data_IF_644709450358
#
_entry.id   IF_644709450358
#
_cell.length_a   1.000
_cell.length_b   1.000
_cell.length_c   1.000
_cell.angle_alpha   90.00
_cell.angle_beta   90.00
_cell.angle_gamma   90.00
#
_symmetry.space_group_name_H-M   'P 1'
#
loop_
_entity.id
_entity.type
_entity.pdbx_description
1 polymer ?
#
# COMPACT_ATOMS: atom_id res chain seq x y z
N UNK A 1 39.87 13.16 0.02
CA UNK A 1 39.26 12.85 -0.93
C UNK A 1 37.97 13.51 -0.94
N UNK A 2 37.06 13.79 -2.50
CA UNK A 2 35.76 13.97 -2.71
C UNK A 2 35.04 13.11 -1.72
N UNK A 3 34.10 13.39 -1.25
CA UNK A 3 33.24 12.28 -0.63
C UNK A 3 32.26 12.09 -2.02
N UNK A 4 31.95 10.75 -1.91
CA UNK A 4 31.02 9.54 -2.83
C UNK A 4 29.52 10.06 -2.39
N UNK A 5 28.79 10.38 -3.61
CA UNK A 5 27.56 10.76 -3.53
C UNK A 5 26.51 9.30 -3.60
N UNK A 6 25.77 9.14 -2.74
CA UNK A 6 24.78 8.36 -2.10
C UNK A 6 23.44 8.81 -2.68
N UNK A 7 22.30 8.67 -3.72
CA UNK A 7 21.63 8.88 -3.53
C UNK A 7 20.14 7.53 -3.34
N UNK A 8 19.26 8.26 -2.53
CA UNK A 8 18.58 6.95 -1.88
C UNK A 8 16.89 7.49 -2.45
N UNK A 9 16.04 7.04 -3.01
CA UNK A 9 14.74 7.30 -3.56
C UNK A 9 14.12 6.33 -2.51
N UNK A 10 13.07 7.14 -2.52
CA UNK A 10 12.26 6.72 -1.27
C UNK A 10 11.97 6.65 0.45
N UNK A 11 11.57 7.52 1.21
CA UNK A 11 11.44 7.57 2.62
C UNK A 11 10.69 6.33 3.32
N UNK A 12 10.26 5.19 2.94
CA UNK A 12 9.78 4.23 2.92
C UNK A 12 10.45 3.98 4.15
N UNK A 13 10.33 2.56 4.71
CA UNK A 13 11.15 1.45 5.70
C UNK A 13 12.29 1.35 5.34
N UNK A 14 12.61 0.59 3.84
CA UNK A 14 14.02 0.73 3.42
C UNK A 14 14.87 1.58 3.02
N UNK A 15 14.56 2.58 2.78
CA UNK A 15 15.01 3.87 2.81
C UNK A 15 15.62 4.76 3.44
N UNK A 16 14.60 4.84 4.96
CA UNK A 16 15.36 4.92 6.04
C UNK A 16 16.24 4.40 6.72
N UNK A 17 15.75 3.07 6.62
CA UNK A 17 16.71 1.86 7.25
C UNK A 17 18.44 2.45 6.61
N UNK A 18 18.63 2.26 5.21
CA UNK A 18 19.65 2.74 4.49
C UNK A 18 20.43 3.76 4.81
N UNK A 19 19.65 5.18 4.61
CA UNK A 19 19.81 6.26 5.33
C UNK A 19 20.27 6.45 6.94
N UNK A 20 19.67 5.73 7.47
CA UNK A 20 20.31 5.90 9.19
C UNK A 20 21.88 4.73 9.17
N UNK A 21 21.59 3.94 8.58
CA UNK A 21 23.07 3.10 8.60
C UNK A 21 23.98 3.56 7.84
N UNK A 22 23.64 4.74 7.05
CA UNK A 22 25.18 5.52 6.18
C UNK A 22 24.86 6.73 7.20
N UNK A 23 24.40 7.02 7.97
CA UNK A 23 23.95 8.60 8.76
C UNK A 23 25.55 9.01 9.51
N UNK A 24 26.56 7.89 9.66
CA UNK A 24 27.83 8.09 10.15
C UNK A 24 28.75 7.92 9.91
N UNK A 25 28.80 7.78 8.09
CA UNK A 25 30.07 7.57 7.41
C UNK A 25 30.31 9.26 7.13
N UNK A 26 31.76 8.80 7.03
CA UNK A 26 32.51 10.59 6.72
C UNK A 26 32.87 10.68 5.54
N UNK A 27 33.05 9.86 5.06
CA UNK A 27 33.18 9.51 2.94
C UNK A 27 32.09 9.62 2.38
N UNK A 28 30.83 9.82 3.24
CA UNK A 28 29.47 9.72 2.13
C UNK A 28 28.73 11.01 2.45
N UNK A 29 27.90 11.66 1.11
CA UNK A 29 27.21 12.19 1.11
C UNK A 29 26.31 12.05 0.83
N UNK A 30 24.79 11.87 1.29
CA UNK A 30 23.42 11.45 1.26
C UNK A 30 22.60 12.01 0.75
N UNK A 31 21.95 12.14 -0.45
CA UNK A 31 21.12 12.69 -0.92
C UNK A 31 19.57 11.66 -0.63
N UNK A 32 18.66 11.81 0.23
CA UNK A 32 17.31 11.13 0.12
C UNK A 32 15.75 11.62 -0.36
N UNK A 33 15.57 11.58 -1.34
CA UNK A 33 14.33 11.73 -2.51
C UNK A 33 12.90 11.48 -1.90
N UNK A 34 12.22 11.61 -2.17
CA UNK A 34 10.80 11.58 -1.87
C UNK A 34 9.85 12.46 -2.25
N UNK A 35 9.14 11.90 -2.95
CA UNK A 35 7.37 12.26 -3.76
C UNK A 35 6.85 13.04 -2.47
N UNK A 36 6.92 12.53 -0.97
CA UNK A 36 6.24 12.97 -0.03
C UNK A 36 7.31 13.80 1.24
N UNK A 37 6.79 14.64 2.10
CA UNK A 37 7.56 15.01 3.15
C UNK A 37 7.73 14.56 4.60
N UNK A 38 6.58 13.13 4.47
CA UNK A 38 6.52 12.25 5.80
C UNK A 38 7.39 10.80 5.22
N UNK A 39 7.69 10.44 6.53
CA UNK A 39 7.68 8.85 6.47
C UNK A 39 6.32 8.73 6.88
N UNK A 40 5.63 7.28 6.36
CA UNK A 40 4.42 6.95 6.58
C UNK A 40 4.46 5.61 7.08
N UNK A 41 3.97 4.88 8.31
CA UNK A 41 3.75 3.54 9.01
C UNK A 41 2.88 3.08 8.60
N UNK A 42 2.75 2.66 7.34
CA UNK A 42 1.73 1.95 6.54
C UNK A 42 0.87 0.56 7.13
N UNK A 43 1.76 -0.43 8.02
CA UNK A 43 0.72 -1.05 8.73
C UNK A 43 0.07 -0.48 9.83
N UNK A 44 -0.88 0.48 10.27
CA UNK A 44 -1.25 1.38 11.01
C UNK A 44 -2.53 2.12 10.32
N UNK A 45 -2.01 2.32 8.77
CA UNK A 45 -3.00 2.92 7.51
C UNK A 45 -4.50 2.40 7.66
N UNK A 46 -4.59 1.31 7.73
CA UNK A 46 -6.15 0.93 8.07
C UNK A 46 -6.91 1.61 8.79
N UNK A 47 -6.32 2.00 10.43
CA UNK A 47 -6.64 2.09 11.33
C UNK A 47 -6.66 3.92 11.17
N UNK A 48 -6.28 4.79 10.65
CA UNK A 48 -6.53 5.77 9.70
C UNK A 48 -7.70 6.14 9.27
N UNK A 49 -7.67 4.80 7.97
CA UNK A 49 -9.23 4.76 7.12
C UNK A 49 -10.33 4.43 8.40
N UNK A 50 -9.96 3.86 8.91
CA UNK A 50 -11.20 3.73 9.98
C UNK A 50 -11.49 4.20 10.88
N UNK A 51 -11.29 5.46 10.97
CA UNK A 51 -11.06 6.65 11.89
C UNK A 51 -10.70 6.28 13.75
N UNK A 52 -10.00 5.27 13.41
CA UNK A 52 -9.12 4.86 15.04
C UNK A 52 -8.13 5.70 15.21
N UNK A 53 -7.18 6.24 14.39
CA UNK A 53 -6.66 7.10 14.45
C UNK A 53 -6.21 8.19 13.66
N UNK A 54 -5.19 9.28 14.09
CA UNK A 54 -5.51 10.49 13.18
C UNK A 54 -4.26 9.91 12.51
N UNK A 55 -4.36 10.86 11.33
CA UNK A 55 -2.79 10.77 9.95
C UNK A 55 -1.79 10.95 10.56
N UNK A 56 -1.75 11.78 11.85
CA UNK A 56 -0.43 12.77 12.20
C UNK A 56 0.22 11.46 13.40
N UNK A 57 -0.36 10.24 13.56
CA UNK A 57 0.07 9.58 13.96
C UNK A 57 0.96 8.92 13.69
N UNK A 58 0.89 8.57 12.20
CA UNK A 58 1.48 7.04 11.37
C UNK A 58 2.17 7.85 10.48
N UNK A 59 2.20 9.60 10.56
CA UNK A 59 3.00 10.09 9.54
C UNK A 59 4.05 10.94 10.43
N UNK A 60 5.27 11.25 9.80
CA UNK A 60 6.31 11.69 10.26
C UNK A 60 7.38 12.06 9.67
N UNK A 61 7.37 13.66 10.15
CA UNK A 61 8.38 14.60 8.74
C UNK A 61 9.75 13.64 8.80
N UNK A 62 10.45 13.55 7.43
CA UNK A 62 11.68 12.79 7.00
C UNK A 62 12.63 13.49 7.41
N UNK A 63 12.16 14.92 7.01
CA UNK A 63 13.75 15.85 7.69
C UNK A 63 13.81 15.98 9.40
N UNK A 64 13.04 16.05 10.21
CA UNK A 64 12.98 15.65 11.71
C UNK A 64 13.52 14.46 12.06
N UNK A 65 13.58 13.38 10.99
CA UNK A 65 14.43 12.36 11.46
C UNK A 65 16.12 12.29 11.30
N UNK A 66 16.37 13.20 10.52
CA UNK A 66 17.56 13.41 10.15
C UNK A 66 18.00 14.99 10.41
N UNK A 67 17.17 15.57 11.01
CA UNK A 67 17.62 16.90 10.95
C UNK A 67 19.20 17.04 12.22
N UNK A 68 19.50 16.16 12.51
CA UNK A 68 21.37 15.83 13.48
C UNK A 68 22.19 15.24 12.52
N UNK A 69 21.82 15.22 11.43
CA UNK A 69 22.55 14.19 10.74
C UNK A 69 22.76 15.31 9.18
N UNK A 70 24.62 15.51 9.81
CA UNK A 70 25.06 16.51 8.40
C UNK A 70 25.62 16.07 7.13
N UNK A 71 25.37 14.84 6.98
CA UNK A 71 25.46 14.24 5.56
C UNK A 71 24.78 13.39 5.30
N UNK A 72 23.33 13.99 5.68
CA UNK A 72 22.38 13.40 5.22
C UNK A 72 21.17 14.77 4.40
N UNK A 73 20.76 15.08 3.15
CA UNK A 73 20.07 15.94 2.63
C UNK A 73 18.73 15.33 1.90
N UNK A 74 17.64 15.74 2.84
CA UNK A 74 16.70 15.17 2.36
C UNK A 74 15.73 16.44 1.06
N UNK A 75 15.66 16.05 -0.04
CA UNK A 75 14.68 16.56 -0.93
C UNK A 75 13.68 15.96 -1.21
N UNK A 76 12.15 17.03 -1.21
CA UNK A 76 10.98 16.93 -1.60
C UNK A 76 10.61 16.63 -2.93
N UNK A 77 11.07 15.45 -3.84
CA UNK A 77 11.15 15.46 -4.98
C UNK A 77 10.53 13.90 -5.82
N UNK A 78 10.10 14.23 -7.37
CA UNK A 78 9.73 12.55 -7.89
C UNK A 78 10.80 12.83 -8.51
N UNK A 79 11.46 11.65 -8.84
CA UNK A 79 12.34 10.80 -9.65
C UNK A 79 11.60 10.31 -10.74
N UNK A 80 11.98 10.74 -11.79
CA UNK A 80 11.07 10.39 -13.45
C UNK A 80 11.90 9.06 -14.18
N UNK A 81 12.98 8.89 -13.65
CA UNK A 81 13.83 7.79 -14.08
C UNK A 81 15.53 8.11 -13.95
N UNK A 82 16.12 6.52 -14.69
CA UNK A 82 17.45 6.44 -14.54
C UNK A 82 18.23 6.12 -14.99
N UNK A 83 18.81 6.52 -15.65
CA UNK A 83 20.39 6.35 -16.33
C UNK A 83 21.39 5.57 -15.88
N UNK A 84 21.35 4.00 -16.19
CA UNK A 84 22.20 3.55 -15.55
C UNK A 84 23.60 3.52 -16.33
N UNK A 85 23.78 3.86 -17.63
CA UNK A 85 24.80 3.80 -18.27
C UNK A 85 25.81 5.39 -17.89
N UNK A 86 24.74 6.37 -17.80
CA UNK A 86 25.31 7.66 -17.40
C UNK A 86 25.66 7.83 -15.78
N UNK A 87 25.13 7.46 -15.06
CA UNK A 87 24.64 7.26 -13.64
C UNK A 87 24.41 8.05 -12.89
N UNK A 88 23.24 8.50 -13.46
CA UNK A 88 22.22 9.79 -13.64
C UNK A 88 20.60 9.86 -13.21
N UNK A 89 20.49 10.23 -12.46
CA UNK A 89 18.92 10.21 -11.88
C UNK A 89 18.15 10.74 -12.41
N UNK A 90 16.94 11.15 -13.26
CA UNK A 90 16.11 12.11 -13.45
C UNK A 90 15.34 12.48 -12.48
N UNK A 91 14.85 13.77 -12.23
CA UNK A 91 14.13 14.16 -11.57
C UNK A 91 12.83 15.62 -12.41
N UNK A 92 11.96 15.99 -11.58
CA UNK A 92 10.85 16.37 -12.26
C UNK A 92 10.88 17.84 -12.50
N UNK A 93 12.15 18.41 -11.37
CA UNK A 93 12.02 19.80 -10.81
C UNK A 93 13.87 20.19 -10.69
N UNK A 94 14.72 19.30 -10.78
CA UNK A 94 16.16 18.93 -10.21
C UNK A 94 16.64 18.88 -11.48
N UNK A 95 16.26 18.32 -12.40
CA UNK A 95 16.97 17.58 -13.65
C UNK A 95 17.71 16.59 -13.47
N UNK A 96 19.26 16.05 -13.82
CA UNK A 96 19.97 15.22 -13.97
C UNK A 96 20.36 14.94 -12.53
N UNK A 97 20.47 14.33 -11.84
CA UNK A 97 21.52 14.39 -10.48
C UNK A 97 22.73 13.09 -10.78
N UNK A 98 23.43 13.52 -10.87
CA UNK A 98 24.74 12.18 -10.63
C UNK A 98 25.01 11.19 -9.31
N UNK A 99 25.55 10.20 -9.77
CA UNK A 99 25.53 9.50 -8.23
C UNK A 99 26.83 8.80 -8.65
N UNK A 100 27.65 7.96 -7.56
CA UNK A 100 28.23 7.13 -7.04
C UNK A 100 27.86 5.92 -6.85
N UNK A 101 26.52 5.87 -5.65
CA UNK A 101 25.76 4.78 -5.99
C UNK A 101 24.34 5.52 -5.38
N UNK A 102 23.41 4.11 -6.15
CA UNK A 102 21.77 4.83 -5.64
C UNK A 102 21.35 3.24 -5.12
N UNK A 103 20.60 3.76 -4.43
CA UNK A 103 19.86 3.13 -3.35
C UNK A 103 18.01 3.03 -4.08
N UNK A 104 17.23 2.35 -4.96
CA UNK A 104 16.04 2.94 -4.77
C UNK A 104 15.04 2.01 -4.28
N UNK A 105 14.30 2.13 -2.99
CA UNK A 105 13.28 1.89 -2.29
C UNK A 105 12.14 2.14 -2.16
N UNK A 106 11.07 2.44 -4.05
CA UNK A 106 10.26 3.32 -3.63
C UNK A 106 8.72 2.64 -3.56
N UNK A 107 9.30 1.40 -3.09
CA UNK A 107 8.28 0.49 -2.33
C UNK A 107 7.44 -0.11 -3.29
N UNK A 108 6.13 -0.48 -3.26
CA UNK A 108 4.86 -0.99 -4.18
C UNK A 108 3.82 0.21 -4.48
N UNK A 109 2.96 0.01 -5.59
CA UNK A 109 2.05 0.64 -5.53
C UNK A 109 0.37 -0.46 -5.76
N UNK A 110 -0.86 0.52 -5.87
CA UNK A 110 -1.72 -1.13 -6.27
C UNK A 110 -1.57 -1.45 -7.70
N UNK A 111 -2.34 -2.35 -7.67
CA UNK A 111 -2.22 -3.14 -9.26
C UNK A 111 -3.97 -3.34 -9.32
N UNK A 112 -4.60 -2.39 -10.27
CA UNK A 112 -6.00 -3.21 -10.36
C UNK A 112 -5.99 -4.30 -11.81
N UNK A 113 -4.70 -4.80 -12.28
CA UNK A 113 -4.72 -6.21 -12.90
C UNK A 113 -5.23 -5.95 -14.60
N UNK A 114 -4.75 -4.30 -15.04
CA UNK A 114 -5.48 -3.76 -16.22
C UNK A 114 -6.48 -2.80 -15.66
N UNK A 115 -6.88 -2.89 -15.29
CA UNK A 115 -8.04 -2.07 -14.95
C UNK A 115 -7.99 -0.95 -14.35
N UNK A 116 -7.01 -0.16 -14.75
CA UNK A 116 -6.87 1.34 -13.63
C UNK A 116 -8.35 2.61 -13.68
N UNK A 117 -9.75 2.11 -14.74
CA UNK A 117 -10.51 3.13 -14.32
C UNK A 117 -11.31 2.38 -13.04
N UNK A 118 -10.83 1.27 -12.50
CA UNK A 118 -11.72 0.72 -10.97
C UNK A 118 -10.98 1.39 -9.84
N UNK A 119 -10.07 2.33 -9.84
CA UNK A 119 -9.36 3.19 -9.45
C UNK A 119 -10.13 3.95 -8.27
N UNK A 120 -11.26 4.96 -9.13
CA UNK A 120 -12.06 5.80 -9.28
C UNK A 120 -13.12 5.60 -8.24
N UNK A 121 -13.51 3.99 -8.41
CA UNK A 121 -14.91 3.34 -8.10
C UNK A 121 -14.47 2.53 -6.43
N UNK A 122 -13.17 1.92 -6.59
CA UNK A 122 -12.59 1.42 -5.28
C UNK A 122 -11.34 1.57 -4.96
N UNK A 123 -11.12 3.14 -4.08
CA UNK A 123 -9.27 3.48 -3.57
C UNK A 123 -9.09 2.12 -3.29
N UNK A 124 -7.49 2.44 -3.01
CA UNK A 124 -6.72 1.26 -2.45
C UNK A 124 -6.45 2.00 -1.33
N UNK A 125 -5.37 1.18 -0.33
CA UNK A 125 -4.66 1.71 0.99
C UNK A 125 -3.26 1.54 0.56
N UNK A 126 -3.06 2.82 0.36
CA UNK A 126 -0.99 3.14 0.33
C UNK A 126 -0.53 4.42 0.72
N UNK A 127 -1.51 4.97 1.28
CA UNK A 127 -1.48 6.81 1.03
C UNK A 127 -2.35 7.58 2.37
N UNK A 128 -1.41 8.38 2.58
CA UNK A 128 -2.71 9.08 4.07
C UNK A 128 -4.11 9.57 2.72
N UNK A 129 -3.53 10.42 1.54
CA UNK A 129 -4.87 10.87 0.80
C UNK A 129 -5.79 9.50 0.80
N UNK A 130 -5.43 8.43 0.29
CA UNK A 130 -6.29 7.56 0.67
C UNK A 130 -6.87 6.62 1.57
N UNK A 131 -6.22 6.61 2.65
CA UNK A 131 -6.76 6.38 3.83
C UNK A 131 -7.43 7.42 4.25
N UNK A 132 -7.47 8.58 4.30
CA UNK A 132 -8.77 9.64 4.69
C UNK A 132 -9.72 9.84 3.73
N UNK A 133 -9.55 9.67 2.45
CA UNK A 133 -10.92 9.06 1.21
C UNK A 133 -11.70 8.07 1.94
N UNK A 134 -11.21 7.37 1.89
CA UNK A 134 -11.60 5.65 2.83
C UNK A 134 -12.59 5.65 3.73
N UNK A 135 -11.35 6.82 4.80
CA UNK A 135 -12.45 7.40 5.69
C UNK A 135 -13.52 7.96 5.43
N UNK A 136 -13.82 9.13 4.84
CA UNK A 136 -14.78 10.20 4.03
C UNK A 136 -15.87 8.70 3.29
N UNK A 137 -15.60 7.84 2.99
CA UNK A 137 -16.75 7.35 2.12
C UNK A 137 -17.27 6.53 3.00
N UNK A 138 -16.87 5.80 3.82
CA UNK A 138 -17.21 4.98 4.78
C UNK A 138 -18.13 5.56 5.88
N UNK A 139 -17.70 6.96 6.60
CA UNK A 139 -18.25 7.79 7.44
C UNK A 139 -19.78 8.39 6.68
N UNK A 140 -19.39 9.26 5.25
CA UNK A 140 -20.43 10.07 4.89
C UNK A 140 -21.55 8.43 4.52
N UNK A 141 -21.29 7.21 4.27
CA UNK A 141 -22.42 6.32 3.86
C UNK A 141 -23.32 6.01 5.09
N UNK A 142 -22.70 6.01 6.44
CA UNK A 142 -23.64 5.99 7.44
C UNK A 142 -24.70 7.30 7.37
N UNK A 143 -24.34 8.28 7.53
CA UNK A 143 -24.80 9.71 7.47
C UNK A 143 -25.96 9.65 6.26
N UNK A 144 -25.76 9.34 5.28
CA UNK A 144 -26.14 9.67 4.21
C UNK A 144 -27.32 8.63 4.24
N UNK A 145 -27.26 6.81 5.31
CA UNK A 145 -28.29 5.97 5.34
C UNK A 145 -29.30 6.38 6.37
N UNK A 146 -28.42 7.04 7.38
CA UNK A 146 -29.62 8.02 8.11
C UNK A 146 -30.80 9.29 7.53
N UNK A 147 -30.18 9.38 6.77
CA UNK A 147 -31.35 10.82 5.64
C UNK A 147 -32.04 9.57 4.87
N UNK A 148 -31.82 8.58 4.53
CA UNK A 148 -32.61 7.78 3.34
C UNK A 148 -33.80 7.12 3.27
N UNK A 149 -34.96 7.52 3.05
CA UNK A 149 -36.30 6.83 3.17
C UNK A 149 -36.49 5.62 2.90
N UNK A 150 -35.84 5.31 1.64
CA UNK A 150 -35.86 4.41 0.82
C UNK A 150 -35.26 3.25 1.14
N UNK A 151 -35.69 1.47 2.07
CA UNK A 151 -35.15 0.95 2.42
C UNK A 151 -33.95 0.06 1.71
N UNK A 152 -34.33 0.34 0.44
CA UNK A 152 -33.21 -0.21 -0.61
C UNK A 152 -31.85 0.27 -0.81
N UNK A 153 -32.40 1.79 -1.21
CA UNK A 153 -31.51 2.93 -1.05
C UNK A 153 -30.37 2.66 -0.30
N UNK A 154 -31.07 2.59 1.32
CA UNK A 154 -30.53 2.41 2.44
C UNK A 154 -29.53 1.44 2.86
N UNK A 155 -29.97 0.43 2.66
CA UNK A 155 -29.37 -1.23 2.53
C UNK A 155 -28.00 -0.81 1.77
N UNK A 156 -28.13 -0.29 0.59
CA UNK A 156 -27.35 -0.51 -0.28
C UNK A 156 -25.80 1.05 -0.01
N UNK A 157 -26.53 2.00 0.79
CA UNK A 157 -25.63 2.61 1.34
C UNK A 157 -24.87 1.86 3.26
N UNK A 158 -25.28 1.01 4.02
CA UNK A 158 -24.84 0.26 4.24
C UNK A 158 -24.24 -0.85 3.79
N UNK A 159 -23.79 -1.29 2.71
CA UNK A 159 -23.10 -1.78 1.96
C UNK A 159 -21.53 -1.45 1.52
N UNK A 160 -20.71 -2.83 2.13
CA UNK A 160 -19.49 -2.18 1.95
C UNK A 160 -18.84 -3.68 1.38
N UNK A 161 -18.20 -3.13 0.32
CA UNK A 161 -17.30 -4.65 -0.31
C UNK A 161 -15.76 -4.12 -0.37
N UNK A 162 -15.22 -5.25 0.41
CA UNK A 162 -13.39 -5.29 0.25
C UNK A 162 -12.62 -5.95 -0.50
N UNK A 163 -12.18 -5.77 -1.75
CA UNK A 163 -11.94 -6.63 -2.60
C UNK A 163 -10.67 -6.86 -2.35
N UNK A 164 -10.26 -8.77 -1.41
CA UNK A 164 -8.70 -9.39 -2.02
C UNK A 164 -8.98 -9.30 -0.35
N UNK A 165 -8.23 -10.88 -0.24
CA UNK A 165 -8.79 -11.85 0.94
C UNK A 165 -6.86 -11.41 1.82
N UNK A 166 -5.93 -10.53 1.01
CA UNK A 166 -4.63 -10.73 1.84
C UNK A 166 -4.81 -9.60 3.24
N UNK A 167 -3.59 -9.61 3.62
CA UNK A 167 -3.27 -9.20 4.91
C UNK A 167 -4.20 -7.39 4.95
N UNK A 168 -4.10 -6.58 4.24
CA UNK A 168 -4.95 -5.13 4.12
C UNK A 168 -6.58 -5.65 4.11
N UNK A 169 -6.77 -6.28 2.94
CA UNK A 169 -8.35 -6.72 3.39
C UNK A 169 -8.70 -7.33 4.05
N UNK A 170 -7.77 -8.42 4.88
CA UNK A 170 -8.82 -8.69 6.12
C UNK A 170 -8.79 -7.60 7.45
N UNK A 171 -7.49 -6.76 7.49
CA UNK A 171 -7.69 -5.50 7.96
C UNK A 171 -8.82 -4.82 8.00
N UNK A 172 -8.97 -4.17 6.69
CA UNK A 172 -10.17 -3.51 6.07
C UNK A 172 -11.30 -3.74 6.79
N UNK A 173 -11.49 -4.86 6.47
CA UNK A 173 -13.15 -5.53 6.62
C UNK A 173 -13.17 -6.06 7.94
N UNK A 174 -12.04 -6.70 8.78
CA UNK A 174 -12.75 -6.03 10.33
C UNK A 174 -12.73 -5.14 11.01
N UNK A 175 -12.03 -4.12 10.67
CA UNK A 175 -12.37 -2.83 11.21
C UNK A 175 -13.14 -1.93 10.68
N UNK A 176 -13.75 -2.47 9.45
CA UNK A 176 -15.33 -2.13 9.09
C UNK A 176 -16.64 -2.96 10.04
N UNK A 177 -16.02 -3.88 10.52
CA UNK A 177 -16.97 -4.61 11.19
C UNK A 177 -17.04 -4.57 12.49
N UNK A 178 -16.07 -3.93 13.42
CA UNK A 178 -15.54 -2.91 14.63
C UNK A 178 -16.70 -2.25 14.55
N UNK A 179 -15.74 -0.69 13.78
CA UNK A 179 -16.41 0.44 13.58
C UNK A 179 -18.30 0.69 13.48
N UNK A 180 -18.67 -0.75 12.76
CA UNK A 180 -20.11 -0.78 12.66
C UNK A 180 -21.06 -1.27 14.01
N UNK A 181 -20.45 -2.23 14.33
CA UNK A 181 -21.07 -2.80 15.77
C UNK A 181 -20.63 -2.55 16.88
N UNK A 182 -19.44 -2.01 17.49
CA UNK A 182 -19.35 -1.12 18.23
C UNK A 182 -19.02 0.29 18.04
N UNK A 183 -18.39 0.78 17.37
CA UNK A 183 -18.23 2.34 17.82
C UNK A 183 -19.40 3.36 17.07
N UNK A 184 -20.04 2.91 15.91
CA UNK A 184 -21.23 3.70 15.34
C UNK A 184 -22.26 3.12 16.01
N UNK A 185 -22.99 1.98 16.98
CA UNK A 185 -23.75 1.39 17.03
C UNK A 185 -24.87 2.17 17.96
N UNK A 186 -24.77 3.14 18.29
CA UNK A 186 -25.36 4.14 19.48
C UNK A 186 -25.36 5.78 18.82
N UNK A 187 -24.73 5.88 17.84
CA UNK A 187 -24.77 7.49 17.40
C UNK A 187 -25.76 7.77 16.26
N UNK A 188 -26.44 6.52 16.19
CA UNK A 188 -28.00 7.07 14.73
C UNK A 188 -28.95 6.78 15.32
N UNK A 189 -30.15 7.27 14.57
CA UNK A 189 -31.56 7.12 15.15
C UNK A 189 -32.56 6.27 14.49
N UNK A 190 -31.80 6.21 13.13
CA UNK A 190 -32.84 5.69 12.44
C UNK A 190 -32.32 4.70 11.58
N UNK A 191 -31.58 4.65 11.57
CA UNK A 191 -30.46 3.49 11.12
C UNK A 191 -29.62 2.44 12.34
N UNK A 192 -29.69 0.77 12.03
CA UNK A 192 -29.08 0.40 12.97
C UNK A 192 -27.36 0.04 12.37
N UNK A 193 -26.60 0.57 12.84
CA UNK A 193 -25.63 0.60 12.15
C UNK A 193 -25.14 -1.21 12.22
N UNK A 194 -25.71 -2.01 13.25
CA UNK A 194 -24.69 -3.52 13.60
C UNK A 194 -25.76 -4.35 11.89
N UNK A 195 -26.66 -3.78 11.50
CA UNK A 195 -26.72 -4.19 9.85
C UNK A 195 -26.23 -3.85 8.99
N UNK A 196 -24.95 -2.84 8.96
CA UNK A 196 -24.06 -2.88 8.46
C UNK A 196 -23.60 -4.24 7.13
N UNK A 197 -23.84 -4.23 6.01
CA UNK A 197 -23.34 -5.57 5.18
C UNK A 197 -21.56 -5.44 4.72
N UNK A 198 -20.48 -5.65 5.66
CA UNK A 198 -19.65 -6.02 5.19
C UNK A 198 -18.96 -7.36 4.54
N UNK A 199 -18.50 -7.56 3.20
CA UNK A 199 -18.67 -8.35 2.26
C UNK A 199 -16.81 -8.53 1.87
N UNK A 200 -15.96 -9.13 2.12
CA UNK A 200 -14.89 -9.16 2.01
C UNK A 200 -14.71 -10.60 0.66
N UNK A 201 -14.00 -10.01 -0.58
CA UNK A 201 -14.33 -10.70 -1.49
C UNK A 201 -12.65 -11.46 -1.77
N UNK A 202 -12.55 -12.34 -2.02
CA UNK A 202 -11.04 -13.09 -2.36
C UNK A 202 -11.48 -14.17 -3.72
N UNK A 203 -10.64 -14.05 -4.67
CA UNK A 203 -10.50 -14.81 -5.47
C UNK A 203 -10.36 -15.95 -5.87
N UNK A 204 -8.71 -16.68 -4.71
CA UNK A 204 -9.15 -17.58 -4.09
C UNK A 204 -9.56 -18.41 -3.37
N UNK A 205 -9.28 -19.59 -2.94
CA UNK A 205 -10.29 -20.65 -2.23
C UNK A 205 -9.94 -20.43 -0.65
N UNK A 206 -9.05 -19.71 -0.16
CA UNK A 206 -9.08 -18.87 1.19
C UNK A 206 -8.51 -17.58 0.85
N UNK A 207 -8.42 -16.81 2.05
CA UNK A 207 -7.78 -15.72 2.83
C UNK A 207 -6.75 -15.79 2.82
N UNK A 208 -5.95 -14.54 3.73
CA UNK A 208 -4.36 -14.97 4.01
C UNK A 208 -3.75 -15.83 3.40
N UNK A 209 -3.61 -16.07 1.69
CA UNK A 209 -3.16 -17.31 1.24
C UNK A 209 -1.80 -17.70 1.64
N UNK A 210 -0.57 -16.41 2.32
CA UNK A 210 0.75 -16.85 2.25
C UNK A 210 0.59 -17.68 3.74
N UNK A 211 -0.48 -17.27 4.58
CA UNK A 211 -0.19 -18.01 5.95
C UNK A 211 -0.69 -19.63 6.22
N UNK A 212 0.05 -20.10 7.00
CA UNK A 212 -0.68 -21.52 7.25
C UNK A 212 -1.96 -21.69 7.22
N UNK A 213 -2.72 -22.71 6.33
CA UNK A 213 -4.66 -22.79 6.01
C UNK A 213 -5.12 -22.53 7.88
N UNK A 214 -4.57 -23.38 8.89
CA UNK A 214 -5.42 -23.42 10.11
C UNK A 214 -5.43 -21.47 10.81
N UNK A 215 -4.52 -20.68 10.40
CA UNK A 215 -4.37 -19.30 10.84
C UNK A 215 -5.37 -18.91 10.07
N UNK A 216 -5.17 -18.93 8.46
CA UNK A 216 -6.65 -18.67 7.39
C UNK A 216 -8.39 -18.72 7.86
N UNK A 217 -8.37 -20.33 8.14
CA UNK A 217 -9.39 -20.51 8.89
C UNK A 217 -10.11 -20.29 9.99
N UNK A 218 -8.82 -19.62 11.06
CA UNK A 218 -8.61 -18.87 12.09
C UNK A 218 -9.28 -17.59 12.10
N UNK A 219 -8.73 -16.71 10.84
CA UNK A 219 -8.87 -15.64 10.71
C UNK A 219 -10.55 -15.35 10.08
N UNK A 220 -11.06 -16.25 9.42
CA UNK A 220 -12.26 -16.12 8.52
C UNK A 220 -13.33 -16.43 9.91
N UNK A 221 -13.01 -17.29 10.54
CA UNK A 221 -14.11 -17.41 12.02
C UNK A 221 -13.94 -15.95 12.44
N UNK A 222 -12.65 -15.56 12.58
CA UNK A 222 -12.59 -14.64 13.64
C UNK A 222 -13.45 -12.62 12.93
N UNK A 223 -13.48 -12.85 11.68
CA UNK A 223 -14.01 -11.83 10.68
C UNK A 223 -15.64 -11.94 10.68
N UNK A 224 -16.09 -13.34 10.74
CA UNK A 224 -17.34 -13.67 10.54
C UNK A 224 -17.82 -13.17 12.21
N UNK A 225 -17.19 -13.46 13.49
CA UNK A 225 -17.93 -12.85 14.60
C UNK A 225 -17.77 -11.16 14.80
N UNK A 226 -16.82 -10.57 13.96
CA UNK A 226 -17.68 -9.46 13.61
C UNK A 226 -18.24 -8.86 12.87
N UNK A 227 -19.42 -9.83 12.25
CA UNK A 227 -19.80 -9.90 10.73
C UNK A 227 -19.46 -9.66 9.86
N UNK A 228 -18.51 -9.78 9.60
CA UNK A 228 -17.49 -9.74 7.95
C UNK A 228 -18.27 -10.72 7.27
N UNK A 229 -18.69 -10.98 6.10
CA UNK A 229 -19.20 -12.19 5.25
C UNK A 229 -18.30 -12.45 4.17
N UNK A 230 -16.91 -13.40 4.60
CA UNK A 230 -15.92 -13.57 4.06
C UNK A 230 -16.28 -14.60 2.39
N UNK A 231 -16.35 -14.52 1.45
CA UNK A 231 -16.51 -15.17 0.40
C UNK A 231 -15.60 -15.37 -0.69
N UNK A 232 -15.21 -16.55 -0.37
CA UNK A 232 -13.62 -16.97 -1.18
C UNK A 232 -14.17 -17.59 -2.92
N UNK A 233 -13.30 -17.94 -3.58
CA UNK A 233 -13.90 -18.31 -5.22
C UNK A 233 -14.07 -17.22 -5.95
N UNK A 234 -14.30 -16.07 -5.51
CA UNK A 234 -14.96 -15.06 -5.54
C UNK A 234 -14.20 -13.54 -6.77
N UNK A 235 -14.00 -14.23 -7.86
CA UNK A 235 -13.03 -13.41 -8.88
C UNK A 235 -14.04 -12.05 -9.21
N UNK A 236 -13.89 -11.01 -8.90
CA UNK A 236 -14.07 -9.83 -9.46
C UNK A 236 -13.78 -9.58 -11.14
N UNK A 237 -15.35 -9.49 -11.51
CA UNK A 237 -14.73 -8.96 -12.83
C UNK A 237 -15.07 -7.83 -13.50
N UNK A 238 -15.65 -6.93 -12.66
CA UNK A 238 -16.18 -5.61 -13.21
C UNK A 238 -16.21 -4.58 -12.25
N UNK A 239 -15.70 -3.52 -11.71
CA UNK A 239 -16.21 -2.55 -10.46
C UNK A 239 -16.70 -0.98 -10.66
N UNK A 240 -17.53 -0.75 -11.06
CA UNK A 240 -18.49 0.95 -11.42
C UNK A 240 -18.70 1.71 -10.75
N UNK A 241 -19.76 2.30 -10.96
CA UNK A 241 -20.54 3.37 -9.48
C UNK A 241 -21.51 2.73 -8.59
N UNK A 242 -20.43 2.46 -7.67
CA UNK A 242 -21.53 1.70 -6.57
C UNK A 242 -21.97 0.10 -6.86
N UNK A 243 -21.38 -0.53 -7.65
CA UNK A 243 -21.11 -1.82 -8.10
C UNK A 243 -20.03 -2.88 -8.15
N UNK A 244 -20.11 -4.15 -8.20
CA UNK A 244 -19.25 -4.80 -7.72
C UNK A 244 -19.90 -6.16 -8.49
N UNK A 245 -18.87 -6.87 -9.70
CA UNK A 245 -19.73 -7.93 -10.32
C UNK A 245 -19.00 -9.26 -10.31
N UNK A 246 -19.10 -10.43 -10.42
CA UNK A 246 -19.07 -11.53 -9.99
C UNK A 246 -19.39 -12.09 -10.88
N UNK A 247 -18.81 -13.12 -11.87
CA UNK A 247 -19.20 -14.84 -12.31
C UNK A 247 -21.08 -14.33 -12.49
N UNK A 248 -21.01 -12.86 -13.18
CA UNK A 248 -22.73 -12.44 -13.69
C UNK A 248 -23.55 -12.05 -12.71
N UNK A 249 -23.18 -12.40 -11.27
CA UNK A 249 -23.66 -11.53 -10.19
C UNK A 249 -23.63 -10.37 -10.19
N UNK A 250 -24.66 -9.28 -9.51
CA UNK A 250 -23.70 -7.72 -9.25
C UNK A 250 -24.39 -7.41 -7.85
N UNK A 251 -23.71 -7.26 -6.79
CA UNK A 251 -23.21 -6.85 -5.53
C UNK A 251 -23.75 -4.88 -5.95
N UNK A 252 -25.00 -4.48 -5.27
CA UNK A 252 -24.68 -3.40 -5.05
C UNK A 252 -24.70 -2.38 -3.95
N UNK A 253 -23.42 -1.73 -3.52
CA UNK A 253 -22.76 -1.13 -2.50
C UNK A 253 -21.87 -0.12 -3.02
N UNK A 254 -22.71 1.05 -2.30
CA UNK A 254 -22.22 2.41 -1.66
C UNK A 254 -20.12 2.40 -2.07
N UNK A 255 -19.57 1.91 -1.19
CA UNK A 255 -18.67 2.22 -0.61
C UNK A 255 -18.01 0.63 -1.05
N UNK A 256 -17.25 0.71 -1.96
CA UNK A 256 -16.19 -0.49 -2.59
C UNK A 256 -14.98 -0.28 -2.39
N UNK A 257 -14.07 -1.01 -1.92
CA UNK A 257 -12.49 -0.88 -1.29
C UNK A 257 -11.65 -1.80 -2.16
N UNK A 258 -10.47 -1.31 -2.35
CA UNK A 258 -9.62 -2.13 -3.12
C UNK A 258 -8.50 -2.71 -2.52
N UNK A 259 -7.86 -4.05 -2.18
CA UNK A 259 -7.23 -4.32 -1.59
C UNK A 259 -6.28 -5.83 -2.37
N UNK A 260 -6.65 -6.10 -3.12
CA UNK A 260 -6.21 -6.69 -4.21
C UNK A 260 -5.30 -7.18 -5.12
N UNK A 261 -4.32 -6.62 -4.73
CA UNK A 261 -3.15 -6.58 -5.63
C UNK A 261 -2.19 -5.12 -5.32
N UNK A 262 -0.96 -5.24 -5.72
CA UNK A 262 0.37 -4.83 -5.75
C UNK A 262 1.08 -4.74 -6.79
N UNK A 263 2.02 -4.14 -7.46
CA UNK A 263 2.58 -3.57 -8.39
C UNK A 263 4.34 -3.19 -8.09
N UNK A 264 5.06 -3.20 -7.78
CA UNK A 264 6.19 -2.44 -7.68
C UNK A 264 5.84 -1.25 -8.58
N UNK A 265 7.17 0.06 -8.42
CA UNK A 265 7.16 1.47 -8.53
C UNK A 265 7.18 1.11 -10.30
N UNK A 266 6.85 1.98 -10.97
CA UNK A 266 7.08 2.38 -12.00
C UNK A 266 8.03 2.40 -12.99
N UNK A 267 9.20 3.58 -12.06
CA UNK A 267 10.39 3.52 -12.47
C UNK A 267 11.24 2.34 -12.79
N UNK A 268 11.10 1.26 -11.96
CA UNK A 268 11.74 -0.06 -12.40
C UNK A 268 12.00 -0.23 -14.13
N UNK A 269 11.16 0.19 -14.90
CA UNK A 269 10.70 0.15 -16.31
C UNK A 269 12.11 0.83 -16.82
N UNK A 270 11.91 1.90 -15.86
CA UNK A 270 13.43 3.09 -16.87
C UNK A 270 14.67 2.49 -16.81
N UNK A 271 14.81 1.70 -15.64
CA UNK A 271 15.83 0.72 -15.78
C UNK A 271 16.85 -0.40 -16.54
N UNK A 272 15.73 -0.86 -17.56
CA UNK A 272 16.20 -1.16 -18.94
C UNK A 272 16.46 -2.87 -18.25
N UNK A 273 16.54 -2.87 -17.05
CA UNK A 273 17.00 -4.58 -16.45
C UNK A 273 15.64 -5.45 -16.73
N UNK A 274 16.28 -7.25 -16.27
CA UNK A 274 14.79 -8.11 -16.16
C UNK A 274 14.23 -7.49 -15.10
N UNK A 275 12.87 -7.58 -15.24
CA UNK A 275 11.76 -7.40 -14.06
C UNK A 275 10.80 -8.75 -13.83
N UNK A 276 10.19 -9.13 -12.90
CA UNK A 276 9.44 -9.89 -12.94
C UNK A 276 7.75 -9.46 -12.71
N UNK A 277 6.86 -10.71 -13.29
CA UNK A 277 5.42 -10.48 -13.71
C UNK A 277 4.99 -8.99 -12.33
N UNK A 278 5.52 -9.16 -11.37
CA UNK A 278 4.55 -7.69 -10.74
C UNK A 278 5.48 -6.49 -10.90
N UNK A 279 6.64 -6.65 -11.96
CA UNK A 279 7.53 -5.05 -12.33
C UNK A 279 8.51 -5.21 -11.36
N UNK A 280 8.93 -6.22 -10.28
CA UNK A 280 10.33 -5.78 -9.38
C UNK A 280 11.18 -6.15 -10.04
N UNK A 281 12.46 -5.68 -9.62
CA UNK A 281 13.63 -5.63 -10.55
C UNK A 281 14.56 -7.04 -9.54
N UNK A 282 14.63 -7.76 -10.71
CA UNK A 282 15.55 -9.05 -10.38
C UNK A 282 16.56 -8.38 -9.66
N UNK A 283 17.14 -9.03 -8.58
CA UNK A 283 18.57 -7.92 -7.44
C UNK A 283 19.38 -9.80 -7.55
N UNK A 284 20.81 -9.46 -6.93
CA UNK A 284 21.27 -10.50 -6.26
C UNK A 284 21.34 -10.68 -5.10
N UNK A 285 22.25 -11.64 -4.55
CA UNK A 285 21.80 -11.75 -2.75
C UNK A 285 22.37 -10.78 -1.90
N UNK A 286 23.12 -9.51 -2.57
CA UNK A 286 23.39 -8.23 -1.92
C UNK A 286 22.59 -6.88 -2.04
N UNK A 287 21.52 -7.39 -3.28
CA UNK A 287 20.37 -6.67 -3.41
C UNK A 287 20.74 -5.29 -4.28
N UNK A 288 22.01 -5.79 -4.73
CA UNK A 288 22.30 -5.48 -6.34
C UNK A 288 21.88 -5.45 -8.01
N UNK A 289 21.61 -4.72 -8.47
CA UNK A 289 21.51 -4.97 -9.97
C UNK A 289 22.33 -5.95 -10.53
N UNK A 290 21.91 -6.70 -11.10
CA UNK A 290 23.18 -6.94 -12.11
C UNK A 290 23.34 -6.63 -12.97
N UNK A 291 25.19 -6.58 -12.81
CA UNK A 291 26.34 -5.76 -14.15
C UNK A 291 26.09 -4.09 -13.64
N UNK A 292 25.22 -3.89 -12.55
CA UNK A 292 25.29 -2.57 -11.70
C UNK A 292 25.92 -2.54 -10.38
N UNK A 293 26.46 -3.00 -10.00
CA UNK A 293 27.22 -3.29 -8.75
C UNK A 293 27.34 -1.88 -7.54
N UNK A 294 27.04 -0.85 -8.33
CA UNK A 294 26.60 0.84 -7.37
C UNK A 294 25.09 0.89 -7.46
N UNK A 295 24.40 -0.13 -7.86
CA UNK A 295 22.58 -0.05 -7.81
C UNK A 295 22.30 -0.64 -7.15
N UNK A 296 21.67 -0.37 -5.92
CA UNK A 296 20.79 -1.41 -5.33
C UNK A 296 19.15 -1.22 -5.06
N UNK A 297 18.28 -2.07 -4.73
CA UNK A 297 17.38 -2.37 -5.17
C UNK A 297 16.46 -2.63 -3.82
N UNK A 298 16.20 -2.71 -2.88
CA UNK A 298 15.35 -2.80 -1.96
C UNK A 298 13.89 -2.96 -1.70
N UNK A 299 12.76 -3.88 -0.50
CA UNK A 299 11.95 -3.80 -0.40
C UNK A 299 11.14 -3.87 -1.23
N UNK A 300 9.51 -3.49 -1.29
CA UNK A 300 8.67 -3.78 -2.08
C UNK A 300 9.12 -4.37 -3.34
N UNK A 301 9.86 -3.64 -3.86
CA UNK A 301 10.52 -2.70 -4.90
C UNK A 301 11.50 -3.67 -5.67
N UNK A 302 12.04 -4.76 -5.25
CA UNK A 302 13.17 -5.93 -5.18
C UNK A 302 12.16 -7.58 -5.66
N UNK A 303 13.03 -8.38 -6.55
CA UNK A 303 12.92 -9.14 -6.35
C UNK A 303 13.78 -10.35 -5.95
N UNK A 304 13.90 -10.12 -4.66
CA UNK A 304 15.21 -11.12 -4.27
C UNK A 304 14.43 -12.84 -3.84
N UNK A 305 15.43 -13.93 -4.31
CA UNK A 305 15.25 -15.02 -3.49
C UNK A 305 16.33 -15.55 -2.68
N UNK A 306 15.63 -15.80 -1.64
CA UNK A 306 17.02 -16.63 -0.22
C UNK A 306 17.97 -17.34 -0.95
N UNK A 307 17.11 -18.60 -1.88
CA UNK A 307 17.89 -19.22 -2.53
C UNK A 307 18.02 -19.40 -3.71
N UNK A 308 18.26 -19.70 -4.96
CA UNK A 308 17.76 -19.89 -6.27
C UNK A 308 16.88 -20.78 -6.33
N UNK A 309 16.07 -20.00 -7.19
CA UNK A 309 14.47 -20.76 -7.51
C UNK A 309 13.15 -20.93 -6.25
N UNK A 310 13.62 -20.28 -4.82
CA UNK A 310 13.10 -20.41 -3.91
C UNK A 310 12.14 -19.11 -4.23
N UNK A 311 10.52 -18.94 -3.59
CA UNK A 311 9.88 -17.91 -3.67
C UNK A 311 10.30 -16.42 -3.43
N UNK A 312 10.36 -15.56 -4.09
CA UNK A 312 11.04 -13.98 -3.43
C UNK A 312 10.44 -13.90 -2.04
N UNK A 313 11.58 -13.49 -1.38
CA UNK A 313 10.65 -12.63 -0.13
C UNK A 313 9.48 -11.52 -0.53
N UNK A 314 8.75 -12.06 0.80
CA UNK A 314 7.68 -11.33 0.46
C UNK A 314 7.74 -9.40 1.11
N UNK A 315 6.83 -8.79 0.43
CA UNK A 315 6.68 -7.13 0.68
C UNK A 315 6.64 -6.64 1.76
N UNK A 316 7.23 -6.88 3.08
CA UNK A 316 6.69 -6.39 4.42
C UNK A 316 7.63 -5.43 5.17
N UNK A 317 7.36 -4.82 5.93
CA UNK A 317 8.52 -3.51 6.29
C UNK A 317 9.39 -4.44 7.30
N UNK A 318 9.33 -5.48 7.93
CA UNK A 318 10.88 -6.11 8.33
C UNK A 318 11.64 -6.72 7.35
N UNK A 319 11.40 -6.91 6.38
CA UNK A 319 11.91 -7.35 5.20
C UNK A 319 12.39 -6.42 4.07
N UNK A 320 12.13 -5.03 4.09
CA UNK A 320 12.59 -3.79 3.73
C UNK A 320 13.88 -2.85 3.81
#
# INVERSE_FOLDING_TARGET
MPKKQVLIVGGGFGGLRVARALARARDLELTLLDRRNHHLFQPLLYQVAMAALSPAEIAYPIRTIFSRQRNIRVLLETVTGVDLAARTLRTASLGALPYDYLVLACGARHSYFGHGEWEEHAPGLKSLEEATEIRRRVLTAFELAEKEPDPTAQRRLLTFVVIGGGPTGVELAGALGEISRHTLSRDFRRIDPERARVILLEAGPRILPTFAPALSERATRDLERVGVHVWTCAMVTAVGPGTVTLGGETIQAATVLWAAGVAASELNATLGVPLDRQGRVIVGPDCSVPGHPEVFVIGDQAHLEEQPGAPPLPGLAPVA
#
